data_IF_117025515343
#
_entry.id   IF_117025515343
#
_cell.length_a   1.000
_cell.length_b   1.000
_cell.length_c   1.000
_cell.angle_alpha   90.00
_cell.angle_beta   90.00
_cell.angle_gamma   90.00
#
_symmetry.space_group_name_H-M   'P 1'
#
loop_
_entity.id
_entity.type
_entity.pdbx_description
1 polymer ?
#
# COMPACT_ATOMS: atom_id res chain seq x y z
N UNK A 1 -33.78 26.70 23.11
CA UNK A 1 -33.34 27.53 21.74
C UNK A 1 -32.90 26.63 20.65
N UNK A 2 -32.91 25.69 19.17
CA UNK A 2 -31.97 25.42 18.48
C UNK A 2 -31.61 26.43 17.40
N UNK A 3 -30.84 27.16 17.49
CA UNK A 3 -30.27 27.69 16.00
C UNK A 3 -30.05 27.44 14.65
N UNK A 4 -30.79 27.48 14.19
CA UNK A 4 -30.79 27.05 12.62
C UNK A 4 -29.44 27.32 11.40
N UNK A 5 -29.14 25.75 10.89
CA UNK A 5 -27.48 25.28 10.49
C UNK A 5 -27.83 25.93 8.83
N UNK A 6 -27.26 26.85 8.46
CA UNK A 6 -27.21 27.38 7.26
C UNK A 6 -25.87 26.45 6.32
N UNK A 7 -26.65 25.75 5.45
CA UNK A 7 -26.18 25.15 4.26
C UNK A 7 -24.91 26.40 3.54
N UNK A 8 -24.29 25.89 3.19
CA UNK A 8 -23.31 26.60 2.31
C UNK A 8 -22.71 25.76 0.94
N UNK A 9 -23.14 25.73 0.00
CA UNK A 9 -22.70 25.52 -1.39
C UNK A 9 -21.03 25.79 -1.32
N UNK A 10 -20.16 24.71 -0.71
CA UNK A 10 -18.98 25.03 -1.42
C UNK A 10 -18.32 24.18 -2.82
N UNK A 11 -17.98 24.89 -3.65
CA UNK A 11 -17.24 24.29 -4.97
C UNK A 11 -15.98 24.03 -4.69
N UNK A 12 -16.71 22.19 -4.28
CA UNK A 12 -15.08 21.08 -4.13
C UNK A 12 -14.42 20.59 -5.22
N UNK A 13 -14.76 21.13 -6.31
CA UNK A 13 -14.34 20.24 -7.39
C UNK A 13 -12.75 20.66 -7.73
N UNK A 14 -11.94 22.00 -7.67
CA UNK A 14 -10.63 22.02 -7.90
C UNK A 14 -9.59 21.67 -6.98
N UNK A 15 -9.64 21.55 -5.63
CA UNK A 15 -8.42 20.89 -4.51
C UNK A 15 -8.43 20.06 -4.46
N UNK A 16 -9.31 19.20 -4.73
CA UNK A 16 -8.83 17.55 -4.72
C UNK A 16 -7.80 16.86 -5.43
N UNK A 17 -8.06 17.37 -7.09
CA UNK A 17 -6.92 17.57 -8.26
C UNK A 17 -5.68 17.81 -8.09
N UNK A 18 -5.39 19.45 -7.26
CA UNK A 18 -4.12 19.76 -6.92
C UNK A 18 -3.41 18.87 -5.92
N UNK A 19 -4.58 18.64 -4.38
CA UNK A 19 -3.76 18.07 -3.66
C UNK A 19 -3.23 16.40 -3.95
N UNK A 20 -3.74 15.86 -4.91
CA UNK A 20 -3.63 14.38 -5.46
C UNK A 20 -2.63 14.54 -6.36
N UNK A 21 -2.33 15.63 -7.24
CA UNK A 21 -1.02 16.03 -7.56
C UNK A 21 0.29 16.46 -7.00
N UNK A 22 -0.24 16.83 -5.83
CA UNK A 22 1.06 17.62 -4.63
C UNK A 22 1.86 16.47 -3.91
N UNK A 23 0.45 15.35 -3.50
CA UNK A 23 0.72 13.76 -3.06
C UNK A 23 1.43 13.01 -3.95
N UNK A 24 1.16 12.98 -5.17
CA UNK A 24 1.74 11.88 -6.22
C UNK A 24 3.34 12.76 -6.47
N UNK A 25 3.59 14.40 -6.16
CA UNK A 25 5.08 14.58 -6.87
C UNK A 25 5.83 14.44 -5.14
N UNK A 26 5.17 14.70 -3.75
CA UNK A 26 5.53 14.47 -2.71
C UNK A 26 6.32 12.90 -2.73
N UNK A 27 5.38 11.94 -3.11
CA UNK A 27 5.69 10.43 -3.68
C UNK A 27 7.01 10.36 -4.22
N UNK A 28 7.16 10.83 -5.52
CA UNK A 28 8.17 10.32 -6.32
C UNK A 28 9.53 10.87 -5.51
N UNK A 29 9.49 11.32 -4.80
CA UNK A 29 10.70 11.91 -4.32
C UNK A 29 11.41 11.43 -3.13
N UNK A 30 10.79 10.75 -2.26
CA UNK A 30 11.53 9.81 -1.44
C UNK A 30 11.08 8.04 -1.78
N UNK A 31 10.78 8.06 -2.83
CA UNK A 31 10.54 6.89 -3.39
C UNK A 31 12.01 5.99 -3.74
N UNK A 32 12.08 4.87 -2.82
CA UNK A 32 13.67 4.57 -2.78
C UNK A 32 13.57 3.28 -3.91
N UNK A 33 12.13 3.05 -4.49
CA UNK A 33 12.15 2.45 -6.08
C UNK A 33 13.17 2.92 -7.15
N UNK A 34 12.80 4.46 -7.28
CA UNK A 34 13.54 4.99 -8.41
C UNK A 34 15.71 4.43 -8.50
N UNK A 35 15.85 4.16 -7.15
CA UNK A 35 17.59 4.28 -6.29
C UNK A 35 17.91 2.74 -6.74
N UNK A 36 17.02 1.79 -6.96
CA UNK A 36 17.19 0.29 -7.12
C UNK A 36 17.58 -0.30 -8.54
N UNK A 37 18.69 -1.13 -8.48
CA UNK A 37 18.69 -1.65 -10.01
C UNK A 37 18.24 -2.97 -9.72
N UNK A 38 17.40 -3.49 -11.11
CA UNK A 38 16.64 -4.86 -10.62
C UNK A 38 17.45 -6.26 -10.39
N UNK A 39 17.39 -6.65 -9.15
CA UNK A 39 18.20 -7.86 -9.36
C UNK A 39 17.92 -9.15 -10.12
N UNK A 40 19.16 -9.65 -10.63
CA UNK A 40 18.78 -10.46 -11.77
C UNK A 40 19.21 -12.15 -11.33
N UNK A 41 19.10 -12.39 -10.34
CA UNK A 41 19.81 -13.30 -9.64
C UNK A 41 18.95 -14.83 -10.46
N UNK A 42 19.72 -16.10 -11.23
CA UNK A 42 18.97 -17.13 -11.77
C UNK A 42 18.03 -18.04 -10.74
N UNK A 43 18.45 -18.16 -9.56
CA UNK A 43 17.68 -19.07 -8.51
C UNK A 43 16.65 -18.66 -7.79
N UNK A 44 16.28 -17.08 -7.90
CA UNK A 44 15.13 -16.34 -7.28
C UNK A 44 13.46 -16.47 -8.58
N UNK A 45 14.31 -16.85 -9.06
CA UNK A 45 13.52 -17.09 -10.64
C UNK A 45 12.55 -18.71 -10.75
N UNK A 46 12.96 -19.59 -9.84
CA UNK A 46 11.91 -20.96 -9.95
C UNK A 46 11.03 -20.84 -8.76
N UNK A 47 9.83 -20.30 -8.91
CA UNK A 47 8.49 -20.58 -8.50
C UNK A 47 7.48 -19.65 -8.51
N UNK A 48 6.71 -19.32 -9.52
CA UNK A 48 5.23 -18.55 -9.57
C UNK A 48 4.95 -17.36 -9.92
N UNK A 49 4.36 -17.54 -10.87
CA UNK A 49 3.92 -16.42 -11.98
C UNK A 49 4.87 -15.30 -11.41
N UNK A 50 5.02 -14.70 -12.13
CA UNK A 50 6.20 -13.40 -11.92
C UNK A 50 4.87 -12.22 -11.64
N UNK A 51 5.50 -12.19 -10.61
CA UNK A 51 4.51 -10.85 -9.67
C UNK A 51 5.81 -10.08 -9.73
N UNK A 52 5.62 -8.66 -11.04
CA UNK A 52 6.58 -7.62 -10.89
C UNK A 52 7.03 -6.84 -9.98
N UNK A 53 6.68 -6.99 -8.70
CA UNK A 53 6.82 -6.52 -6.91
C UNK A 53 7.60 -7.58 -6.47
N UNK A 54 9.03 -7.76 -6.03
CA UNK A 54 9.62 -8.69 -5.59
C UNK A 54 9.90 -8.25 -4.38
N UNK A 55 9.95 -9.59 -2.96
CA UNK A 55 10.29 -9.14 -1.80
C UNK A 55 10.97 -10.24 -1.40
N UNK A 56 12.73 -9.93 -0.41
CA UNK A 56 13.02 -11.12 0.17
C UNK A 56 12.45 -11.89 1.16
N UNK A 57 11.72 -12.93 0.79
CA UNK A 57 11.22 -14.27 1.79
C UNK A 57 12.11 -14.73 2.57
N UNK A 58 12.17 -14.93 3.50
CA UNK A 58 13.34 -15.74 4.55
C UNK A 58 14.46 -14.78 5.36
N UNK A 59 14.54 -13.46 5.23
CA UNK A 59 15.26 -12.25 5.77
C UNK A 59 14.24 -11.50 6.39
N UNK A 60 14.04 -10.88 7.85
CA UNK A 60 13.45 -9.92 8.23
C UNK A 60 13.81 -8.07 7.22
N UNK A 61 12.96 -7.74 6.86
CA UNK A 61 13.51 -6.69 5.95
C UNK A 61 12.73 -5.20 6.92
N UNK A 62 13.96 -4.38 6.57
CA UNK A 62 13.57 -3.07 7.17
C UNK A 62 12.15 -2.05 6.84
N UNK A 63 11.33 -1.58 7.96
CA UNK A 63 10.30 -0.63 7.50
C UNK A 63 10.25 0.04 5.92
N UNK A 64 11.12 0.41 5.76
CA UNK A 64 11.50 1.13 3.99
C UNK A 64 11.32 -0.30 3.01
N UNK A 65 12.09 -1.47 2.93
CA UNK A 65 12.07 -2.44 2.33
C UNK A 65 10.46 -2.91 2.07
N UNK A 66 9.50 -2.71 3.26
CA UNK A 66 8.31 -3.25 3.77
C UNK A 66 7.40 -2.52 2.87
N UNK A 67 7.37 -0.91 3.22
CA UNK A 67 6.70 -0.43 2.69
C UNK A 67 6.80 0.59 0.82
N UNK A 68 8.53 -0.16 0.48
CA UNK A 68 8.87 -0.08 -0.92
C UNK A 68 7.88 -1.31 -1.58
N UNK A 69 8.02 -2.03 -1.18
CA UNK A 69 7.06 -3.86 -1.40
C UNK A 69 5.58 -3.09 -1.94
N UNK A 70 5.01 -2.64 -0.88
CA UNK A 70 3.82 -2.67 -0.75
C UNK A 70 3.66 -1.44 -1.62
N UNK A 71 4.27 -0.74 -2.46
CA UNK A 71 4.46 0.38 -3.09
C UNK A 71 4.30 0.06 -4.70
N UNK A 72 5.46 -0.90 -4.76
CA UNK A 72 5.69 -1.39 -6.39
C UNK A 72 4.64 -2.34 -6.60
N UNK A 73 4.00 -2.73 -5.71
CA UNK A 73 2.71 -3.33 -6.02
C UNK A 73 1.39 -2.27 -6.67
N UNK A 74 0.87 -1.78 -5.72
CA UNK A 74 0.67 -0.08 -6.16
C UNK A 74 0.71 -0.11 -7.81
N UNK A 75 2.00 0.17 -7.77
CA UNK A 75 2.80 0.61 -8.99
C UNK A 75 2.61 -0.58 -10.22
N UNK A 76 2.53 -1.84 -10.11
CA UNK A 76 2.46 -2.47 -11.07
C UNK A 76 0.98 -2.56 -11.37
N UNK A 77 0.32 -2.77 -10.56
CA UNK A 77 -1.54 -3.45 -10.73
C UNK A 77 -2.30 -2.52 -10.05
N UNK A 78 -2.35 -1.19 -10.81
CA UNK A 78 -3.17 0.33 -10.03
C UNK A 78 -4.71 -0.55 -10.21
N UNK A 79 -5.05 -1.44 -11.35
CA UNK A 79 -6.53 -1.71 -11.42
C UNK A 79 -7.14 -2.42 -10.30
N UNK A 80 -6.52 -3.49 -9.13
CA UNK A 80 -6.86 -3.60 -7.84
C UNK A 80 -6.24 -3.70 -6.68
N UNK A 81 -4.92 -2.84 -6.83
CA UNK A 81 -4.80 -2.26 -5.27
C UNK A 81 -4.14 -0.84 -5.33
N UNK A 82 -4.38 -0.40 -4.25
CA UNK A 82 -4.31 1.09 -3.64
C UNK A 82 -3.51 0.84 -2.05
N UNK A 83 -2.75 2.18 -2.32
CA UNK A 83 -1.93 2.28 -1.01
C UNK A 83 -2.98 3.30 -0.11
N UNK A 84 -3.39 3.12 1.02
CA UNK A 84 -4.35 3.32 1.86
C UNK A 84 -3.51 4.25 3.25
N UNK A 85 -3.86 5.64 3.30
CA UNK A 85 -3.22 6.06 4.76
C UNK A 85 -4.35 5.93 5.53
N UNK A 86 -3.90 5.34 6.67
CA UNK A 86 -4.66 5.03 7.80
C UNK A 86 -4.74 6.33 9.21
N UNK A 87 -3.41 6.83 8.75
CA UNK A 87 -3.18 8.08 9.99
C UNK A 87 -1.76 8.12 9.90
N UNK A 88 -0.99 8.70 10.86
CA UNK A 88 0.15 9.54 10.92
C UNK A 88 1.12 8.91 12.25
N UNK A 89 1.86 8.37 12.40
CA UNK A 89 3.07 8.47 13.71
C UNK A 89 3.15 9.51 14.28
N UNK A 90 3.26 9.03 15.70
CA UNK A 90 3.82 10.19 16.68
C UNK A 90 5.03 10.99 16.13
N UNK A 91 5.83 10.27 15.42
CA UNK A 91 7.54 10.97 15.14
C UNK A 91 7.07 11.53 13.68
N UNK A 92 5.35 11.10 13.01
CA UNK A 92 5.51 12.34 11.62
C UNK A 92 5.46 11.34 10.45
N UNK A 93 5.78 10.47 10.53
CA UNK A 93 5.92 8.91 9.40
C UNK A 93 4.11 8.51 8.95
N UNK A 94 4.00 8.40 7.71
CA UNK A 94 2.74 8.01 7.36
C UNK A 94 2.30 6.51 7.75
N UNK A 95 1.07 6.24 8.43
CA UNK A 95 0.60 4.80 8.36
C UNK A 95 0.00 4.27 7.32
N UNK A 96 0.73 3.40 6.56
CA UNK A 96 0.22 2.94 5.10
C UNK A 96 -0.24 1.52 5.66
N UNK A 97 -0.84 1.14 4.75
CA UNK A 97 -1.37 -0.48 4.20
C UNK A 97 -2.08 -0.73 3.18
N UNK A 98 -1.69 -1.63 2.35
CA UNK A 98 -2.60 -2.10 0.73
C UNK A 98 -3.70 -2.42 1.27
N UNK A 99 -4.79 -1.81 0.09
CA UNK A 99 -6.02 -2.53 -0.05
C UNK A 99 -5.66 -3.37 -1.38
N UNK A 100 -6.06 -4.80 -1.31
CA UNK A 100 -6.14 -5.53 -2.79
C UNK A 100 -7.82 -5.79 -2.70
N UNK A 101 -7.95 -5.98 -3.73
CA UNK A 101 -9.34 -5.83 -4.68
C UNK A 101 -10.08 -5.55 -5.37
N UNK A 102 -10.59 -6.09 -6.78
CA UNK A 102 -11.32 -5.34 -7.82
C UNK A 102 -12.11 -4.05 -7.37
N UNK A 103 -12.47 -2.70 -7.77
CA UNK A 103 -13.45 -2.04 -7.80
C UNK A 103 -14.96 -2.78 -7.76
N UNK A 104 -15.55 -2.24 -7.25
CA UNK A 104 -17.37 -2.76 -6.92
C UNK A 104 -18.03 -1.54 -6.98
N UNK A 105 -18.92 -1.14 -7.28
CA UNK A 105 -20.30 -0.56 -6.91
C UNK A 105 -21.00 -1.19 -5.87
N UNK A 106 -20.89 -2.26 -5.64
CA UNK A 106 -21.75 -3.05 -4.59
C UNK A 106 -21.10 -2.64 -2.92
N UNK A 107 -22.20 -2.02 -2.26
CA UNK A 107 -21.88 -2.11 -0.54
C UNK A 107 -21.86 -3.30 -0.02
N UNK A 108 -22.19 -4.27 -0.18
CA UNK A 108 -22.37 -5.67 0.19
C UNK A 108 -20.99 -6.56 0.42
N UNK A 109 -19.84 -5.84 -0.29
CA UNK A 109 -18.53 -6.69 -0.65
C UNK A 109 -18.16 -6.57 1.26
N UNK A 110 -17.79 -8.09 1.34
CA UNK A 110 -16.84 -8.18 2.88
C UNK A 110 -15.70 -8.15 2.32
N UNK A 111 -15.23 -7.70 3.41
CA UNK A 111 -13.85 -7.19 3.59
C UNK A 111 -13.23 -7.86 4.77
N UNK A 112 -11.77 -8.15 4.54
CA UNK A 112 -11.07 -8.69 5.45
C UNK A 112 -9.82 -7.35 6.09
N UNK A 113 -9.72 -7.41 7.15
CA UNK A 113 -8.46 -6.05 8.00
C UNK A 113 -7.51 -7.20 8.56
N UNK A 114 -6.17 -7.31 7.93
CA UNK A 114 -4.99 -7.88 8.42
C UNK A 114 -4.16 -6.80 9.08
N UNK A 115 -3.54 -6.78 10.40
CA UNK A 115 -2.46 -6.12 10.75
C UNK A 115 -1.82 -6.47 10.86
N UNK A 116 -0.48 -6.18 11.45
CA UNK A 116 0.71 -7.10 12.51
C UNK A 116 1.67 -6.18 12.96
N UNK A 117 2.41 -6.45 14.09
CA UNK A 117 3.78 -5.75 14.17
C UNK A 117 3.10 -4.43 15.13
N UNK A 118 1.82 -4.85 16.07
CA UNK A 118 1.42 -3.79 17.29
C UNK A 118 2.41 -3.37 18.20
N UNK A 119 3.12 -4.80 18.82
CA UNK A 119 4.42 -4.43 19.29
C UNK A 119 5.87 -4.61 18.46
N UNK A 120 6.38 -3.66 18.51
CA UNK A 120 7.82 -3.28 18.00
C UNK A 120 8.88 -4.75 17.56
N UNK A 121 8.75 -5.63 18.96
CA UNK A 121 9.51 -6.57 19.12
C UNK A 121 9.23 -8.13 18.04
N UNK A 122 8.29 -7.99 17.63
CA UNK A 122 7.22 -9.04 17.22
C UNK A 122 7.56 -9.21 15.79
N UNK A 123 8.71 -8.98 15.00
CA UNK A 123 8.87 -9.23 13.38
C UNK A 123 8.66 -10.17 12.86
N UNK A 124 8.32 -11.36 13.50
CA UNK A 124 7.34 -12.54 12.39
C UNK A 124 5.87 -11.86 12.51
N UNK A 125 5.41 -11.17 13.15
CA UNK A 125 4.46 -10.95 12.73
C UNK A 125 4.14 -9.78 11.23
N UNK A 126 4.98 -8.89 11.06
CA UNK A 126 5.26 -8.18 10.04
C UNK A 126 5.62 -8.83 8.86
N UNK A 127 6.55 -10.00 8.42
CA UNK A 127 6.90 -11.31 7.87
C UNK A 127 5.40 -11.84 7.49
N UNK A 128 4.34 -11.93 8.04
CA UNK A 128 3.42 -13.00 7.74
C UNK A 128 2.67 -11.93 6.80
N UNK A 129 2.62 -10.47 7.52
CA UNK A 129 1.38 -9.80 6.67
C UNK A 129 1.72 -9.56 5.44
N UNK A 130 2.97 -9.84 5.11
CA UNK A 130 3.43 -9.33 3.76
C UNK A 130 3.93 -10.45 3.04
N UNK A 131 3.59 -11.69 3.48
CA UNK A 131 3.30 -13.25 3.15
C UNK A 131 1.97 -13.32 2.70
N UNK A 132 0.90 -12.88 3.25
CA UNK A 132 -0.07 -12.78 2.40
C UNK A 132 -0.49 -11.89 1.70
N UNK A 133 0.58 -11.00 1.42
CA UNK A 133 0.07 -9.76 0.26
C UNK A 133 0.69 -10.56 -0.79
N UNK A 134 1.83 -11.28 -0.70
CA UNK A 134 2.78 -11.48 -1.76
C UNK A 134 1.52 -13.12 -2.26
N UNK A 135 0.75 -14.05 -1.39
CA UNK A 135 0.42 -14.94 -2.15
C UNK A 135 -1.18 -14.62 -2.37
N UNK A 136 -1.42 -13.46 -1.81
CA UNK A 136 -3.18 -12.49 -2.57
C UNK A 136 -2.78 -12.51 -3.75
N UNK A 137 -1.04 -11.82 -4.31
CA UNK A 137 -1.26 -11.72 -5.34
C UNK A 137 -0.46 -12.33 -6.23
N UNK A 138 -0.09 -13.14 -6.23
CA UNK A 138 0.64 -14.55 -6.82
C UNK A 138 -1.02 -14.87 -6.99
N UNK A 139 -2.19 -14.77 -6.39
CA UNK A 139 -3.46 -15.80 -7.07
C UNK A 139 -3.77 -15.26 -7.94
N UNK A 140 -4.14 -13.69 -7.45
CA UNK A 140 -4.66 -12.56 -8.66
C UNK A 140 -4.17 -12.34 -9.98
N UNK A 141 -2.79 -12.52 -10.29
CA UNK A 141 -2.25 -12.30 -11.31
C UNK A 141 -1.27 -13.63 -12.44
N UNK A 142 -1.27 -14.89 -11.42
CA UNK A 142 -1.66 -16.00 -11.97
C UNK A 142 -2.55 -16.29 -12.95
#
# INVERSE_FOLDING_TARGET
ELEPYSVTQDGGSQKAGKDLLLSSNARLKDDPILDEEADQRAESQNKIGLLKAKYRFGDYGSYKEMIKFMRTIEFYYPNFTKIIRIGMTHEGSPIEGLKIGYPVTDTEKRAFWIDGNIHAREWASSHTALFFINQAMEAMTG
#
